data_IF_738809061967
#
_entry.id   IF_738809061967
#
_cell.length_a   1.000
_cell.length_b   1.000
_cell.length_c   1.000
_cell.angle_alpha   90.00
_cell.angle_beta   90.00
_cell.angle_gamma   90.00
#
_symmetry.space_group_name_H-M   'P 1'
#
loop_
_entity.id
_entity.type
_entity.pdbx_description
1 polymer ?
#
# COMPACT_ATOMS: atom_id res chain seq x y z
N UNK A 1 28.18 28.29 -35.77
CA UNK A 1 26.42 27.49 -35.25
C UNK A 1 25.36 28.46 -35.32
N UNK A 2 24.38 28.31 -36.40
CA UNK A 2 23.32 29.23 -35.96
C UNK A 2 22.49 28.67 -34.88
N UNK A 3 22.28 29.36 -33.80
CA UNK A 3 20.94 29.36 -32.69
C UNK A 3 19.35 29.47 -33.34
N UNK A 4 18.95 28.29 -33.65
CA UNK A 4 17.32 28.48 -34.00
C UNK A 4 16.64 29.49 -33.13
N UNK A 5 15.69 30.22 -34.25
CA UNK A 5 14.83 31.60 -33.53
C UNK A 5 13.65 30.72 -32.09
N UNK A 6 13.58 30.94 -31.21
CA UNK A 6 12.47 30.60 -30.34
C UNK A 6 11.18 31.29 -31.23
N UNK A 7 10.33 30.23 -31.51
CA UNK A 7 8.76 30.53 -32.15
C UNK A 7 8.10 30.79 -30.63
N UNK A 8 7.58 31.93 -30.74
CA UNK A 8 6.48 32.30 -30.12
C UNK A 8 5.06 31.67 -30.47
N UNK A 9 5.21 31.10 -29.31
CA UNK A 9 3.63 30.05 -29.00
C UNK A 9 2.63 30.88 -28.89
N UNK A 10 1.39 31.39 -29.53
CA UNK A 10 0.41 32.06 -28.57
C UNK A 10 -0.09 31.84 -27.32
N UNK A 11 -0.70 32.41 -26.17
CA UNK A 11 -0.95 32.36 -25.05
C UNK A 11 -2.31 32.08 -25.46
N UNK A 12 -2.25 30.40 -24.62
CA UNK A 12 -3.56 29.32 -24.51
C UNK A 12 -4.39 29.77 -23.46
N UNK A 13 -5.48 30.59 -23.31
CA UNK A 13 -6.32 30.83 -22.15
C UNK A 13 -6.81 29.64 -21.87
N UNK A 14 -6.61 29.39 -20.36
CA UNK A 14 -7.40 28.19 -19.90
C UNK A 14 -8.76 28.42 -19.46
N UNK A 15 -10.03 28.87 -19.69
CA UNK A 15 -11.33 29.19 -19.76
C UNK A 15 -12.06 27.58 -19.16
N UNK A 16 -12.03 26.90 -18.05
CA UNK A 16 -12.55 25.83 -17.86
C UNK A 16 -13.92 25.92 -17.87
N UNK A 17 -14.66 25.75 -18.77
CA UNK A 17 -16.27 25.79 -19.65
C UNK A 17 -16.75 24.21 -18.68
N UNK A 18 -17.04 24.16 -17.47
CA UNK A 18 -17.65 22.90 -16.94
C UNK A 18 -18.84 22.24 -17.96
N UNK A 19 -18.05 21.56 -18.90
CA UNK A 19 -18.78 20.48 -19.63
C UNK A 19 -19.20 19.55 -19.00
N UNK A 20 -20.75 19.78 -18.10
CA UNK A 20 -21.15 18.34 -17.82
C UNK A 20 -21.54 17.30 -18.52
N UNK A 21 -20.65 16.55 -19.00
CA UNK A 21 -21.31 15.02 -20.01
C UNK A 21 -21.95 14.66 -19.06
N UNK A 22 -23.35 14.64 -19.00
CA UNK A 22 -24.38 13.29 -18.28
C UNK A 22 -23.76 12.40 -20.01
N UNK A 23 -24.05 11.48 -19.53
CA UNK A 23 -23.57 10.44 -20.50
C UNK A 23 -24.61 9.37 -19.82
N UNK A 24 -25.54 9.09 -20.13
CA UNK A 24 -26.45 8.00 -20.25
C UNK A 24 -26.20 7.18 -21.18
N UNK A 25 -25.74 5.89 -20.55
CA UNK A 25 -25.61 5.22 -21.49
C UNK A 25 -26.46 4.12 -21.60
N UNK A 26 -27.80 4.61 -22.75
CA UNK A 26 -28.50 3.29 -22.92
C UNK A 26 -27.78 2.65 -24.17
N UNK A 27 -27.76 1.16 -23.58
CA UNK A 27 -27.79 0.34 -24.79
C UNK A 27 -28.22 0.55 -26.22
N UNK A 28 -27.68 0.79 -27.42
CA UNK A 28 -29.09 -0.16 -28.18
C UNK A 28 -27.97 0.05 -29.52
N UNK A 29 -27.62 -0.79 -30.33
CA UNK A 29 -27.35 -1.00 -31.64
C UNK A 29 -28.20 -0.18 -32.78
N UNK A 30 -27.74 0.85 -33.17
CA UNK A 30 -27.98 0.84 -34.81
C UNK A 30 -27.46 1.94 -35.47
N UNK A 31 -27.60 2.35 -36.79
CA UNK A 31 -26.98 2.64 -38.27
C UNK A 31 -27.01 4.03 -38.09
N UNK A 32 -25.37 3.87 -38.61
CA UNK A 32 -24.47 5.08 -39.07
C UNK A 32 -25.49 6.00 -40.10
N UNK A 33 -25.94 7.22 -39.45
CA UNK A 33 -25.95 8.12 -40.55
C UNK A 33 -25.58 9.70 -40.54
N UNK A 34 -25.34 9.95 -41.35
CA UNK A 34 -24.35 11.63 -41.29
C UNK A 34 -25.01 12.29 -41.37
N UNK A 35 -25.66 13.26 -40.41
CA UNK A 35 -26.89 14.53 -40.37
C UNK A 35 -25.43 15.45 -40.17
N UNK A 36 -25.65 16.78 -41.73
CA UNK A 36 -24.70 17.82 -41.45
C UNK A 36 -25.64 18.72 -40.19
N UNK A 37 -24.92 19.47 -39.49
CA UNK A 37 -25.61 19.97 -38.98
C UNK A 37 -25.15 21.86 -39.11
N UNK A 38 -26.00 22.41 -39.32
CA UNK A 38 -26.21 23.75 -39.78
C UNK A 38 -25.72 25.05 -39.00
N UNK A 39 -24.60 25.69 -39.68
CA UNK A 39 -23.92 26.97 -38.61
C UNK A 39 -24.85 28.24 -38.78
N UNK A 40 -25.55 28.47 -37.31
CA UNK A 40 -26.38 29.61 -36.95
C UNK A 40 -25.28 30.63 -36.80
N UNK A 41 -25.10 31.53 -37.46
CA UNK A 41 -23.88 33.32 -37.14
C UNK A 41 -25.21 34.18 -36.47
N UNK A 42 -25.08 33.92 -35.23
CA UNK A 42 -26.31 34.86 -34.54
C UNK A 42 -24.41 36.30 -33.85
N UNK A 43 -25.18 37.34 -34.79
CA UNK A 43 -24.76 38.61 -34.34
C UNK A 43 -25.13 39.44 -33.69
N UNK A 44 -24.76 39.66 -32.28
CA UNK A 44 -25.75 40.70 -31.31
C UNK A 44 -24.32 41.30 -30.80
N UNK A 45 -23.97 42.56 -31.89
CA UNK A 45 -22.97 43.70 -30.85
C UNK A 45 -23.83 44.57 -29.81
N UNK A 46 -23.95 44.03 -28.83
CA UNK A 46 -24.02 44.71 -27.68
C UNK A 46 -22.99 45.38 -26.94
N UNK A 47 -22.84 46.41 -27.07
CA UNK A 47 -21.29 47.43 -26.25
C UNK A 47 -21.48 47.60 -24.91
N UNK A 48 -21.95 46.56 -23.79
CA UNK A 48 -22.23 46.66 -22.61
C UNK A 48 -20.71 47.58 -22.04
N UNK A 49 -20.35 48.73 -21.47
CA UNK A 49 -19.59 49.14 -20.84
C UNK A 49 -18.94 48.07 -19.77
N UNK A 50 -17.82 47.34 -20.39
CA UNK A 50 -17.24 46.49 -19.59
C UNK A 50 -16.61 47.30 -18.00
N UNK A 51 -17.32 47.49 -17.45
CA UNK A 51 -16.72 47.90 -15.66
C UNK A 51 -15.46 46.95 -15.16
N UNK A 52 -14.23 47.87 -15.28
CA UNK A 52 -13.13 47.50 -15.23
C UNK A 52 -13.58 46.77 -13.86
N UNK A 53 -13.59 45.66 -13.48
CA UNK A 53 -13.46 44.42 -12.50
C UNK A 53 -12.01 44.99 -12.09
N UNK A 54 -11.91 45.10 -10.73
CA UNK A 54 -10.91 45.57 -9.70
C UNK A 54 -10.15 44.12 -9.85
N UNK A 55 -8.93 44.46 -9.86
CA UNK A 55 -8.23 43.10 -10.30
C UNK A 55 -8.29 42.30 -8.66
N UNK A 56 -8.72 41.61 -8.33
CA UNK A 56 -8.82 40.99 -6.83
C UNK A 56 -7.18 40.39 -7.29
N UNK A 57 -6.29 41.02 -6.86
CA UNK A 57 -4.77 40.42 -6.73
C UNK A 57 -4.97 38.63 -6.01
N UNK A 58 -4.80 37.69 -6.78
CA UNK A 58 -4.66 36.45 -6.54
C UNK A 58 -3.85 36.49 -5.08
N UNK A 59 -4.27 35.46 -4.35
CA UNK A 59 -3.27 34.96 -3.01
C UNK A 59 -1.94 34.66 -3.49
N UNK A 60 -1.07 34.59 -2.96
CA UNK A 60 -0.15 33.89 -3.31
C UNK A 60 0.25 33.28 -2.43
N UNK A 61 0.13 31.49 -2.61
CA UNK A 61 0.00 30.59 -1.69
C UNK A 61 1.20 30.91 -1.27
N UNK A 62 2.38 30.87 -2.23
CA UNK A 62 3.68 30.59 -1.60
C UNK A 62 4.47 31.57 -0.90
N UNK A 63 3.66 32.93 -0.67
CA UNK A 63 3.97 34.26 0.45
C UNK A 63 3.69 33.60 2.05
N UNK A 64 2.93 32.29 2.38
CA UNK A 64 2.21 31.98 3.58
C UNK A 64 3.53 31.23 4.09
N UNK A 65 3.54 31.30 5.31
CA UNK A 65 4.55 30.34 6.47
C UNK A 65 4.65 29.40 6.10
N UNK A 66 5.27 28.49 6.04
CA UNK A 66 5.60 26.92 6.11
C UNK A 66 4.79 25.84 6.83
N UNK A 67 4.52 26.99 7.97
CA UNK A 67 3.54 26.17 8.59
C UNK A 67 1.85 25.91 8.39
N UNK A 68 1.76 27.05 7.92
CA UNK A 68 0.76 27.18 7.30
C UNK A 68 0.64 26.66 5.66
N UNK A 69 1.42 26.17 5.11
CA UNK A 69 1.46 25.89 3.43
C UNK A 69 1.65 24.12 3.86
N UNK A 70 2.08 23.76 5.20
CA UNK A 70 2.12 22.49 5.77
C UNK A 70 0.67 21.77 6.26
N UNK A 71 -0.16 22.68 7.01
CA UNK A 71 -1.73 22.67 7.48
C UNK A 71 -2.36 22.32 6.20
N UNK A 72 -2.16 23.49 4.99
CA UNK A 72 -3.15 23.75 3.79
C UNK A 72 -2.82 22.21 3.17
N UNK A 73 -1.60 21.81 3.14
CA UNK A 73 -0.89 20.07 2.71
C UNK A 73 -1.51 19.02 3.28
N UNK A 74 -1.72 18.80 4.45
CA UNK A 74 -2.45 17.98 5.28
C UNK A 74 -3.44 18.12 5.06
N UNK A 75 -4.81 18.99 4.87
CA UNK A 75 -5.92 19.19 4.33
C UNK A 75 -5.87 18.88 2.80
N UNK A 76 -5.14 18.64 2.27
CA UNK A 76 -5.08 18.57 0.43
C UNK A 76 -4.99 17.37 0.40
N UNK A 77 -3.77 16.11 0.86
CA UNK A 77 -3.30 15.32 0.33
C UNK A 77 -3.89 13.92 1.68
N UNK A 78 -3.86 14.64 3.12
CA UNK A 78 -4.23 13.51 4.10
C UNK A 78 -5.69 12.40 3.73
N UNK A 79 -6.09 11.69 4.00
CA UNK A 79 -7.33 11.02 3.85
C UNK A 79 -7.98 11.24 5.02
N UNK A 80 -9.18 11.22 5.41
CA UNK A 80 -9.98 11.52 6.71
C UNK A 80 -9.69 9.91 7.68
N UNK A 81 -8.96 9.77 8.75
CA UNK A 81 -8.37 8.72 9.20
C UNK A 81 -6.76 8.19 8.92
N UNK A 82 -5.78 9.20 7.72
CA UNK A 82 -5.04 8.99 7.74
C UNK A 82 -4.72 7.88 7.38
N UNK A 83 -5.33 7.06 6.22
CA UNK A 83 -4.81 6.33 5.26
C UNK A 83 -5.46 5.71 4.15
N UNK A 84 -4.66 5.57 3.27
CA UNK A 84 -4.81 5.07 1.44
C UNK A 84 -4.86 4.17 1.39
N UNK A 85 -6.17 4.35 0.81
CA UNK A 85 -6.59 2.69 -0.10
C UNK A 85 -5.82 2.62 -0.80
N UNK A 86 -5.55 1.69 -1.44
CA UNK A 86 -4.94 1.06 -2.99
C UNK A 86 -5.63 -0.27 -3.15
N UNK A 87 -6.14 -0.10 -4.37
CA UNK A 87 -6.25 -1.21 -5.03
C UNK A 87 -5.95 -1.42 -6.48
N UNK A 88 -6.13 -2.55 -6.55
CA UNK A 88 -6.47 -2.94 -8.41
C UNK A 88 -7.76 -3.12 -9.35
N UNK A 89 -7.82 -2.36 -10.28
CA UNK A 89 -8.53 -2.94 -11.55
C UNK A 89 -7.89 -2.99 -13.09
N UNK A 90 -8.63 -4.02 -13.75
CA UNK A 90 -8.23 -4.65 -14.74
C UNK A 90 -8.63 -3.42 -15.49
N UNK A 91 -8.25 -2.46 -16.50
CA UNK A 91 -8.51 -1.89 -17.43
C UNK A 91 -8.83 -2.75 -18.62
N UNK A 92 -9.92 -2.63 -19.27
CA UNK A 92 -10.00 -3.41 -21.01
C UNK A 92 -9.40 -2.12 -21.86
N UNK A 93 -9.68 -1.09 -21.56
CA UNK A 93 -9.14 -0.04 -22.76
C UNK A 93 -7.56 -0.01 -22.47
N UNK A 94 -7.07 -0.18 -21.48
CA UNK A 94 -5.20 -0.48 -21.91
C UNK A 94 -4.90 -1.44 -21.22
N UNK A 95 -5.73 -2.61 -21.55
CA UNK A 95 -5.35 -3.89 -21.65
C UNK A 95 -4.58 -4.25 -20.21
N UNK A 96 -4.24 -3.67 -19.26
CA UNK A 96 -3.34 -3.74 -18.15
C UNK A 96 -4.34 -3.48 -16.62
N UNK A 97 -3.92 -3.82 -15.56
CA UNK A 97 -3.94 -3.51 -14.39
C UNK A 97 -3.61 -2.40 -14.17
N UNK A 98 -4.34 -1.68 -13.15
CA UNK A 98 -4.40 -0.13 -12.97
C UNK A 98 -4.49 -0.04 -11.65
N UNK A 99 -3.76 1.14 -11.01
CA UNK A 99 -4.07 1.08 -9.29
C UNK A 99 -5.28 2.45 -8.90
N UNK A 100 -5.64 1.76 -7.87
CA UNK A 100 -7.24 2.29 -7.97
C UNK A 100 -7.28 3.20 -6.33
N UNK A 101 -7.69 3.67 -6.25
CA UNK A 101 -7.57 4.63 -4.56
C UNK A 101 -8.98 4.67 -4.10
N UNK A 102 -9.23 4.55 -2.91
CA UNK A 102 -10.48 4.22 -2.21
C UNK A 102 -10.17 5.21 -0.68
N UNK A 103 -11.41 6.04 -0.14
CA UNK A 103 -11.72 6.25 0.74
C UNK A 103 -12.13 5.11 1.78
N UNK A 104 -12.91 4.08 1.76
CA UNK A 104 -13.67 3.68 2.50
C UNK A 104 -13.51 1.99 2.66
N UNK A 105 -12.40 1.83 2.00
CA UNK A 105 -11.95 0.48 2.33
C UNK A 105 -12.67 -0.60 0.90
N UNK A 106 -14.01 -0.41 1.18
CA UNK A 106 -14.64 -0.91 -0.49
C UNK A 106 -14.15 -0.58 -1.72
N UNK A 107 -13.12 -1.72 -2.30
CA UNK A 107 -12.93 -1.35 -3.21
C UNK A 107 -13.34 -2.07 -4.47
N UNK A 108 -14.48 -2.23 -4.23
CA UNK A 108 -15.36 -2.43 -5.69
C UNK A 108 -15.23 -1.41 -6.87
N UNK A 109 -15.48 -1.52 -8.28
CA UNK A 109 -15.42 -0.55 -9.17
C UNK A 109 -16.08 0.29 -8.96
N UNK A 110 -17.81 -0.05 -8.63
CA UNK A 110 -18.21 1.23 -9.06
C UNK A 110 -18.07 2.54 -7.95
N UNK A 111 -17.17 2.26 -6.87
CA UNK A 111 -16.47 3.05 -5.97
C UNK A 111 -15.11 4.49 -6.56
N UNK A 112 -15.01 3.70 -7.67
CA UNK A 112 -13.83 4.25 -8.10
C UNK A 112 -13.85 6.24 -8.56
N UNK A 113 -15.47 5.95 -9.86
CA UNK A 113 -15.91 6.93 -10.20
C UNK A 113 -16.79 8.16 -9.10
N UNK A 114 -17.37 7.28 -8.23
CA UNK A 114 -17.84 7.88 -6.74
C UNK A 114 -16.67 8.46 -5.95
N UNK A 115 -15.78 7.98 -6.00
CA UNK A 115 -13.90 8.80 -5.61
C UNK A 115 -13.79 9.57 -6.30
N UNK A 116 -13.95 10.01 -7.30
CA UNK A 116 -13.42 11.21 -8.31
C UNK A 116 -14.29 12.13 -8.07
N UNK A 117 -15.80 11.97 -8.21
CA UNK A 117 -16.82 13.13 -7.39
C UNK A 117 -16.74 13.37 -6.36
N UNK A 118 -16.41 12.52 -4.89
CA UNK A 118 -16.37 12.66 -3.81
C UNK A 118 -15.11 13.02 -2.96
N UNK A 119 -13.83 12.91 -3.95
CA UNK A 119 -12.68 12.87 -2.66
C UNK A 119 -12.34 14.05 -2.82
N UNK A 120 -12.00 14.81 -1.74
CA UNK A 120 -11.36 16.20 -1.51
C UNK A 120 -9.91 15.75 -1.56
N UNK A 121 -9.30 15.00 -2.08
CA UNK A 121 -7.95 14.29 -1.58
C UNK A 121 -7.10 14.88 -3.34
N UNK A 122 -6.47 15.91 -3.35
CA UNK A 122 -6.20 16.43 -4.74
C UNK A 122 -4.86 15.98 -4.70
N UNK A 123 -4.13 14.75 -4.64
CA UNK A 123 -2.94 14.34 -4.94
C UNK A 123 -2.20 15.12 -6.32
N UNK A 124 -2.87 15.24 -7.26
CA UNK A 124 -2.66 16.34 -8.30
C UNK A 124 -1.90 17.80 -7.74
N UNK A 125 -1.93 18.42 -6.67
CA UNK A 125 -0.86 19.65 -6.01
C UNK A 125 0.09 18.86 -6.05
N UNK A 126 0.61 17.42 -5.94
CA UNK A 126 1.85 17.56 -5.98
C UNK A 126 2.74 17.23 -7.27
N UNK A 127 1.99 17.49 -8.44
CA UNK A 127 2.48 17.92 -9.64
C UNK A 127 2.79 20.07 -10.21
N UNK A 128 2.23 20.36 -9.19
CA UNK A 128 1.70 21.79 -9.54
C UNK A 128 3.64 22.29 -9.76
N UNK A 129 4.62 22.15 -8.74
CA UNK A 129 5.55 22.58 -8.99
C UNK A 129 6.76 21.98 -7.86
N UNK A 130 7.78 22.19 -8.18
CA UNK A 130 8.89 21.52 -7.41
C UNK A 130 8.71 21.55 -5.76
N UNK A 131 8.70 23.00 -5.14
CA UNK A 131 8.82 23.12 -3.97
C UNK A 131 7.60 22.81 -3.40
N UNK A 132 6.50 22.79 -3.69
CA UNK A 132 5.30 22.16 -3.18
C UNK A 132 5.07 20.86 -3.28
N UNK A 133 5.71 19.90 -4.17
CA UNK A 133 6.45 18.28 -4.00
C UNK A 133 6.84 17.90 -2.96
N UNK A 134 8.27 19.06 -2.94
CA UNK A 134 9.25 18.25 -1.92
C UNK A 134 8.40 19.06 -0.47
N UNK A 135 7.83 19.65 -0.05
CA UNK A 135 7.30 20.11 1.28
C UNK A 135 5.97 19.22 1.34
N UNK A 136 4.87 18.89 0.67
CA UNK A 136 3.98 17.76 0.64
C UNK A 136 3.91 16.61 0.65
N UNK A 137 5.52 15.94 -0.50
CA UNK A 137 5.55 14.74 -0.36
C UNK A 137 5.82 13.69 0.85
N UNK A 138 6.36 14.37 2.08
CA UNK A 138 6.72 13.84 2.98
C UNK A 138 5.34 13.70 3.83
N UNK A 139 4.46 14.62 3.69
CA UNK A 139 2.80 14.34 4.40
C UNK A 139 2.25 13.41 3.74
N UNK A 140 2.31 13.49 2.44
CA UNK A 140 1.45 12.28 1.67
C UNK A 140 2.06 10.87 2.27
N UNK A 141 3.70 10.78 1.78
CA UNK A 141 3.93 9.28 2.01
C UNK A 141 3.98 8.97 3.64
N UNK A 142 3.63 9.84 4.61
CA UNK A 142 3.80 9.46 6.35
C UNK A 142 2.43 8.87 6.11
N UNK A 143 1.68 8.80 5.34
CA UNK A 143 0.43 8.24 5.82
C UNK A 143 0.07 6.69 5.54
N UNK A 144 -0.56 5.40 5.96
CA UNK A 144 -0.89 4.49 5.73
C UNK A 144 -0.79 3.91 4.61
N UNK A 145 -0.19 3.31 3.66
CA UNK A 145 -0.64 2.80 2.64
C UNK A 145 -1.17 1.62 3.05
N UNK A 146 -2.45 1.61 2.43
CA UNK A 146 -3.41 -0.01 2.66
C UNK A 146 -3.21 -0.90 1.32
N UNK A 147 -2.70 -1.85 0.94
CA UNK A 147 -2.72 -2.17 0.17
C UNK A 147 -4.17 -3.47 0.13
N UNK A 148 -5.18 -3.66 -0.75
CA UNK A 148 -6.31 -4.89 -0.81
C UNK A 148 -5.31 -6.15 -0.87
N UNK A 149 -4.13 -6.05 -1.94
CA UNK A 149 -3.37 -7.14 -2.17
C UNK A 149 -2.10 -7.03 -2.67
N UNK A 150 -1.15 -8.17 -2.65
CA UNK A 150 0.25 -7.60 -2.93
C UNK A 150 0.26 -7.50 -4.15
N UNK A 151 -0.31 -7.68 -5.10
CA UNK A 151 0.04 -7.14 -6.65
C UNK A 151 -0.62 -5.96 -6.51
N UNK A 152 -1.20 -5.17 -5.82
CA UNK A 152 -1.94 -3.88 -5.85
C UNK A 152 -0.62 -3.11 -5.12
N UNK A 153 0.34 -3.77 -4.40
CA UNK A 153 1.55 -3.05 -3.82
C UNK A 153 2.74 -3.07 -4.61
N UNK A 154 2.92 -4.21 -5.75
CA UNK A 154 3.89 -4.54 -6.78
C UNK A 154 3.79 -3.43 -7.85
N UNK A 155 2.02 -3.35 -8.36
CA UNK A 155 1.42 -2.15 -9.45
C UNK A 155 2.15 -1.00 -9.13
N UNK A 156 1.76 -0.18 -7.60
CA UNK A 156 2.15 1.01 -7.07
C UNK A 156 3.77 1.52 -7.39
N UNK A 157 4.29 0.79 -6.70
CA UNK A 157 6.08 0.44 -6.28
C UNK A 157 6.38 0.70 -7.55
N UNK A 158 6.08 -0.33 -8.99
CA UNK A 158 6.58 0.05 -9.79
C UNK A 158 6.79 1.24 -10.68
N UNK A 159 5.71 1.90 -10.67
CA UNK A 159 5.43 3.59 -10.93
C UNK A 159 6.07 4.65 -10.00
N UNK A 160 7.14 4.01 -8.93
CA UNK A 160 7.66 4.97 -8.07
C UNK A 160 9.24 4.93 -8.14
N UNK A 161 9.64 6.58 -7.79
CA UNK A 161 11.28 6.18 -8.00
C UNK A 161 11.69 5.85 -6.20
N UNK A 162 12.77 5.33 -6.50
CA UNK A 162 13.95 5.13 -4.95
C UNK A 162 13.22 6.35 -3.93
N UNK A 163 13.70 7.34 -4.08
CA UNK A 163 13.66 8.98 -3.11
C UNK A 163 11.77 8.35 -2.82
N UNK A 164 10.96 8.34 -3.74
CA UNK A 164 9.74 8.55 -3.47
C UNK A 164 9.18 7.21 -2.23
N UNK A 165 10.03 6.27 -2.67
CA UNK A 165 9.92 5.30 -1.60
C UNK A 165 10.16 5.28 -0.12
N UNK A 166 11.59 5.49 -0.09
CA UNK A 166 12.59 5.99 0.94
C UNK A 166 11.47 7.19 1.61
N UNK A 167 10.16 8.12 1.31
CA UNK A 167 9.65 8.26 2.26
C UNK A 167 8.38 7.87 2.86
N UNK A 168 8.20 6.75 2.28
CA UNK A 168 6.97 6.19 3.17
C UNK A 168 7.48 5.23 4.01
N UNK A 169 6.11 5.78 4.96
CA UNK A 169 6.51 5.08 6.62
C UNK A 169 5.67 3.97 7.12
N UNK A 170 4.78 3.75 6.36
CA UNK A 170 3.27 2.48 7.13
C UNK A 170 2.77 1.91 5.97
N UNK A 171 2.84 0.50 5.64
CA UNK A 171 2.70 -0.10 4.70
C UNK A 171 1.73 -1.10 5.47
N UNK A 172 0.66 -1.55 5.28
CA UNK A 172 -0.89 -2.51 5.24
C UNK A 172 -1.40 -3.69 4.43
N UNK A 173 -0.92 -4.51 4.10
CA UNK A 173 -1.87 -5.41 3.07
C UNK A 173 -2.63 -6.18 4.12
N UNK A 174 -4.15 -5.64 3.47
CA UNK A 174 -5.26 -6.06 3.78
C UNK A 174 -5.66 -7.50 3.01
N UNK A 175 -5.08 -8.33 2.45
CA UNK A 175 -5.67 -9.72 2.13
C UNK A 175 -4.38 -10.48 2.65
N UNK A 176 -4.94 -11.84 2.47
CA UNK A 176 -4.32 -12.76 2.76
C UNK A 176 -3.31 -12.63 0.97
N UNK A 177 -2.38 -13.72 1.13
CA UNK A 177 -1.41 -13.96 0.57
C UNK A 177 -1.93 -15.21 0.25
N UNK A 178 -2.26 -15.66 -0.96
CA UNK A 178 -2.31 -16.94 -1.54
C UNK A 178 -1.28 -17.98 -2.27
N UNK A 179 -1.88 -19.26 -2.87
CA UNK A 179 -0.91 -19.91 -3.11
C UNK A 179 -0.87 -19.92 -4.68
N UNK A 180 -1.33 -18.84 -5.52
CA UNK A 180 -0.83 -18.22 -6.78
C UNK A 180 0.42 -16.43 -6.65
N UNK A 181 0.05 -15.79 -5.80
CA UNK A 181 0.78 -14.69 -5.42
C UNK A 181 2.09 -14.88 -4.77
N UNK A 182 2.36 -15.73 -3.76
CA UNK A 182 3.16 -15.81 -2.61
C UNK A 182 4.60 -15.95 -3.68
N UNK A 183 4.56 -16.62 -4.77
CA UNK A 183 5.90 -16.94 -5.56
C UNK A 183 6.57 -15.89 -6.05
N UNK A 184 5.29 -14.95 -6.64
CA UNK A 184 6.10 -13.57 -6.88
C UNK A 184 6.84 -12.45 -5.80
N UNK A 185 6.40 -12.74 -4.38
CA UNK A 185 6.74 -11.94 -2.94
C UNK A 185 7.85 -11.61 -3.42
N UNK A 186 9.11 -12.60 -3.14
CA UNK A 186 10.25 -12.29 -3.59
C UNK A 186 10.70 -10.86 -4.21
N UNK A 187 10.18 -11.04 -5.40
CA UNK A 187 10.10 -9.81 -6.75
C UNK A 187 9.89 -8.59 -6.10
N UNK A 188 8.17 -8.78 -5.30
CA UNK A 188 7.76 -7.37 -5.09
C UNK A 188 8.14 -7.08 -3.65
N UNK A 189 8.79 -7.66 -2.69
CA UNK A 189 9.41 -7.38 -1.69
C UNK A 189 10.50 -6.69 -2.04
N UNK A 190 11.56 -7.47 -3.40
CA UNK A 190 12.76 -6.45 -3.51
C UNK A 190 12.55 -4.90 -4.39
N UNK A 191 10.80 -4.54 -4.63
CA UNK A 191 10.88 -3.27 -4.89
C UNK A 191 10.86 -2.72 -3.87
N UNK A 192 10.65 -2.72 -2.65
CA UNK A 192 10.46 -2.28 -1.43
C UNK A 192 12.15 -1.90 -0.98
N UNK A 193 13.38 -2.30 -1.35
CA UNK A 193 14.37 -2.49 -1.06
C UNK A 193 15.00 -0.85 -0.51
N UNK A 194 14.68 0.39 -0.99
CA UNK A 194 15.06 1.42 -1.08
C UNK A 194 13.51 2.26 0.06
N UNK A 195 12.70 1.75 0.63
CA UNK A 195 12.23 2.26 1.95
C UNK A 195 12.83 1.71 2.91
N UNK A 196 13.86 2.73 2.78
CA UNK A 196 14.65 2.72 4.50
C UNK A 196 13.50 3.01 5.61
N UNK A 197 12.90 4.00 4.95
CA UNK A 197 12.08 4.76 6.13
C UNK A 197 10.87 4.43 6.63
N UNK A 198 10.78 2.61 6.26
CA UNK A 198 9.44 2.44 6.48
C UNK A 198 9.61 2.13 8.01
N UNK A 199 8.63 2.17 8.77
CA UNK A 199 8.00 1.88 10.74
C UNK A 199 7.21 1.02 10.50
N UNK A 200 6.12 0.27 9.76
CA UNK A 200 5.20 -0.29 9.96
C UNK A 200 5.32 -1.04 8.46
N UNK A 201 5.18 -2.40 8.70
CA UNK A 201 4.78 -2.90 7.43
C UNK A 201 3.80 -4.66 7.88
N UNK A 202 3.03 -3.75 7.42
CA UNK A 202 1.87 -5.22 7.90
C UNK A 202 1.51 -6.05 6.90
N UNK A 203 1.42 -7.60 6.99
CA UNK A 203 0.76 -8.52 5.90
C UNK A 203 -0.02 -8.83 6.83
N UNK A 204 -1.39 -8.97 6.56
CA UNK A 204 -2.60 -9.80 7.15
C UNK A 204 -2.29 -11.39 7.49
N UNK A 205 -2.01 -12.32 7.15
CA UNK A 205 -1.48 -13.24 6.55
C UNK A 205 -0.79 -14.29 5.36
N UNK A 206 -0.10 -15.15 5.70
CA UNK A 206 0.23 -15.76 4.19
C UNK A 206 -0.47 -17.08 4.35
N UNK A 207 -1.55 -17.60 3.81
CA UNK A 207 -2.25 -18.62 3.11
C UNK A 207 -1.78 -19.72 2.93
N UNK A 208 -1.41 -21.10 2.62
CA UNK A 208 -0.61 -21.80 2.17
C UNK A 208 0.58 -21.88 1.70
N UNK A 209 1.43 -21.77 2.44
CA UNK A 209 2.90 -22.07 2.13
C UNK A 209 3.10 -23.19 1.28
N UNK A 210 4.82 -23.05 0.63
CA UNK A 210 5.19 -23.65 -0.15
C UNK A 210 5.51 -24.93 0.73
N UNK A 211 4.85 -26.11 -0.51
CA UNK A 211 5.10 -27.57 -0.05
C UNK A 211 4.48 -28.42 1.44
N UNK A 212 3.42 -27.66 1.89
CA UNK A 212 3.52 -28.23 3.19
C UNK A 212 4.78 -28.05 4.22
N UNK A 213 6.07 -27.64 4.12
CA UNK A 213 7.22 -27.81 4.94
C UNK A 213 7.27 -27.32 6.02
N UNK A 214 6.28 -26.11 6.32
CA UNK A 214 5.59 -25.96 7.61
C UNK A 214 4.94 -26.71 8.42
N UNK A 215 3.33 -27.39 7.93
CA UNK A 215 3.01 -28.03 8.54
C UNK A 215 3.65 -29.36 8.52
N UNK A 216 4.35 -30.25 7.62
CA UNK A 216 4.41 -31.42 7.60
C UNK A 216 6.14 -31.63 8.44
N UNK A 217 6.84 -30.77 8.99
CA UNK A 217 7.51 -30.59 10.21
C UNK A 217 6.95 -30.45 11.24
N UNK A 218 5.75 -29.81 11.07
CA UNK A 218 4.88 -29.76 12.84
C UNK A 218 4.53 -30.54 13.30
N UNK A 219 3.67 -31.46 11.91
CA UNK A 219 3.15 -32.65 11.71
C UNK A 219 4.15 -33.78 12.33
N UNK A 220 5.80 -33.81 11.99
CA UNK A 220 6.41 -34.91 12.91
C UNK A 220 6.62 -34.97 14.26
N UNK A 221 6.33 -33.46 14.59
CA UNK A 221 7.03 -32.96 16.19
C UNK A 221 5.90 -33.30 16.38
N UNK A 222 4.60 -33.26 15.95
CA UNK A 222 3.11 -33.45 16.84
C UNK A 222 3.10 -34.95 17.92
N UNK A 223 4.13 -36.10 17.17
CA UNK A 223 4.31 -37.52 17.88
C UNK A 223 5.30 -37.41 18.89
N UNK A 224 5.22 -36.02 19.39
CA UNK A 224 6.19 -36.06 19.86
C UNK A 224 6.03 -35.44 21.90
N UNK A 225 5.55 -36.81 22.58
CA UNK A 225 4.77 -36.13 24.22
C UNK A 225 6.03 -35.89 25.27
N UNK A 226 7.26 -35.47 24.73
CA UNK A 226 8.33 -34.92 25.57
C UNK A 226 8.77 -33.51 25.60
N UNK A 227 7.91 -33.03 24.13
CA UNK A 227 8.54 -32.17 23.86
C UNK A 227 7.81 -30.79 24.52
N UNK A 228 8.60 -29.87 24.92
CA UNK A 228 8.75 -28.91 25.86
C UNK A 228 7.79 -27.43 25.37
N UNK A 229 7.00 -26.66 26.46
CA UNK A 229 6.36 -25.34 25.52
C UNK A 229 7.51 -24.66 24.68
N UNK A 230 8.69 -24.56 25.42
CA UNK A 230 9.72 -23.89 24.98
C UNK A 230 10.32 -24.31 24.05
N UNK A 231 10.48 -25.46 23.57
CA UNK A 231 10.78 -26.51 22.41
C UNK A 231 10.10 -26.33 21.12
N UNK A 232 8.44 -26.32 21.15
CA UNK A 232 7.54 -26.05 20.81
C UNK A 232 7.93 -24.46 20.25
N UNK A 233 7.88 -23.57 21.00
CA UNK A 233 7.57 -22.14 20.76
C UNK A 233 8.43 -21.90 20.12
N UNK A 234 10.06 -22.18 20.18
CA UNK A 234 11.26 -22.25 19.18
C UNK A 234 11.23 -22.83 17.75
N UNK A 235 10.50 -23.93 17.43
CA UNK A 235 10.13 -24.20 16.68
C UNK A 235 9.02 -23.80 15.84
N UNK A 236 8.01 -23.51 16.20
CA UNK A 236 7.28 -22.59 15.76
C UNK A 236 7.68 -21.12 15.20
N UNK A 237 8.75 -20.38 16.13
CA UNK A 237 9.07 -19.48 16.02
C UNK A 237 10.32 -19.93 14.40
N UNK A 238 10.55 -20.53 14.04
CA UNK A 238 12.16 -21.15 13.34
C UNK A 238 11.99 -21.24 11.77
N UNK A 239 10.16 -21.71 11.74
CA UNK A 239 9.14 -22.04 10.93
C UNK A 239 8.73 -20.60 10.29
N UNK A 240 8.01 -20.02 11.12
CA UNK A 240 8.07 -18.83 10.58
C UNK A 240 8.52 -17.62 10.45
N UNK A 241 10.12 -17.62 10.84
CA UNK A 241 10.90 -16.87 10.28
C UNK A 241 11.78 -17.43 8.77
N UNK A 242 11.59 -19.02 8.78
CA UNK A 242 12.13 -19.38 7.40
C UNK A 242 11.26 -19.12 6.11
N UNK A 243 9.64 -18.98 6.50
CA UNK A 243 8.58 -18.36 5.79
C UNK A 243 8.70 -17.40 5.30
N UNK A 244 8.69 -16.31 6.26
CA UNK A 244 9.06 -15.24 6.02
C UNK A 244 10.03 -14.02 5.43
N UNK A 245 11.64 -15.13 5.92
CA UNK A 245 12.66 -15.36 5.04
C UNK A 245 12.73 -15.54 3.59
N UNK A 246 11.69 -16.57 3.59
CA UNK A 246 11.61 -17.47 1.84
C UNK A 246 11.10 -16.32 1.12
N UNK A 247 9.80 -15.43 1.88
CA UNK A 247 9.31 -14.61 0.58
C UNK A 247 9.54 -13.32 0.71
N UNK A 248 9.97 -12.72 1.38
CA UNK A 248 10.33 -11.27 1.79
C UNK A 248 12.18 -11.25 2.15
N UNK A 249 12.92 -11.82 1.64
CA UNK A 249 14.77 -12.11 1.81
C UNK A 249 14.99 -10.79 1.07
N UNK A 250 14.75 -10.12 -0.13
CA UNK A 250 15.47 -9.10 -0.57
C UNK A 250 15.61 -8.05 0.08
N UNK A 251 14.11 -8.03 0.69
CA UNK A 251 14.12 -6.25 1.93
C UNK A 251 14.51 -6.71 3.23
N UNK A 252 14.19 -8.32 3.54
CA UNK A 252 15.01 -8.50 5.05
C UNK A 252 16.22 -8.32 5.04
N UNK A 253 17.00 -8.86 3.80
CA UNK A 253 18.76 -8.61 3.83
C UNK A 253 18.88 -6.94 3.87
N UNK A 254 18.39 -6.51 3.21
CA UNK A 254 18.78 -4.37 3.43
C UNK A 254 18.20 -4.05 4.82
N UNK A 255 16.84 -4.04 5.18
CA UNK A 255 16.70 -4.01 6.56
C UNK A 255 17.60 -4.31 8.21
N UNK A 256 17.56 -5.97 7.73
CA UNK A 256 18.51 -6.19 9.26
C UNK A 256 20.09 -5.57 8.85
N UNK A 257 20.72 -5.43 8.16
CA UNK A 257 21.64 -4.67 7.25
C UNK A 257 21.96 -3.42 8.18
N UNK A 258 20.74 -2.86 7.92
CA UNK A 258 20.65 -1.22 8.17
C UNK A 258 20.38 -0.45 9.66
N UNK A 259 19.18 -1.95 10.17
CA UNK A 259 18.76 -1.58 11.33
C UNK A 259 18.86 -2.81 12.58
N UNK A 260 19.20 -3.37 12.14
CA UNK A 260 19.42 -5.14 12.87
C UNK A 260 17.92 -5.63 12.99
N UNK A 261 18.17 -6.89 13.75
CA UNK A 261 17.05 -7.64 13.68
C UNK A 261 16.18 -7.45 14.78
N UNK A 262 16.14 -6.90 15.57
CA UNK A 262 15.24 -6.00 16.48
C UNK A 262 14.55 -5.19 16.33
N UNK A 263 15.03 -4.03 15.53
CA UNK A 263 14.57 -2.63 14.67
C UNK A 263 13.63 -3.29 13.90
N UNK A 264 14.10 -4.65 12.99
CA UNK A 264 13.54 -5.33 11.99
C UNK A 264 12.29 -5.98 12.50
N UNK A 265 12.18 -6.69 13.40
CA UNK A 265 11.07 -7.08 14.19
C UNK A 265 9.93 -6.29 14.71
N UNK A 266 10.47 -4.68 15.01
CA UNK A 266 9.21 -3.75 15.37
C UNK A 266 8.66 -2.91 13.91
N UNK A 267 9.42 -3.34 13.20
CA UNK A 267 8.20 -3.02 11.56
C UNK A 267 7.73 -4.07 11.30
N UNK A 268 8.03 -5.43 11.18
CA UNK A 268 7.39 -6.36 10.42
C UNK A 268 6.07 -7.10 11.47
N UNK A 269 4.81 -6.51 11.18
CA UNK A 269 3.62 -6.73 11.70
C UNK A 269 3.01 -8.09 10.70
N UNK A 270 3.70 -9.19 10.68
CA UNK A 270 3.74 -10.36 9.66
C UNK A 270 2.99 -11.00 10.54
N UNK A 271 1.87 -11.66 9.78
CA UNK A 271 0.93 -13.11 10.48
C UNK A 271 -0.34 -12.20 11.49
N UNK A 272 -0.74 -11.35 10.84
CA UNK A 272 -1.55 -10.53 12.24
C UNK A 272 -1.43 -10.46 13.46
N UNK A 273 -2.00 -10.50 14.16
CA UNK A 273 -1.98 -10.54 15.56
C UNK A 273 -0.81 -11.39 16.21
N UNK A 274 -0.15 -12.01 15.59
CA UNK A 274 1.00 -13.44 16.37
C UNK A 274 1.56 -12.60 17.03
N UNK A 275 2.14 -11.68 16.87
CA UNK A 275 3.15 -11.48 17.53
C UNK A 275 2.62 -10.51 19.09
N UNK A 276 1.14 -9.77 19.33
CA UNK A 276 0.69 -9.03 19.88
C UNK A 276 -0.01 -9.97 21.22
N UNK A 277 -1.07 -10.46 20.43
CA UNK A 277 -1.33 -12.09 21.42
C UNK A 277 -0.30 -13.01 21.16
N UNK A 278 0.44 -13.03 21.00
CA UNK A 278 0.92 -15.16 21.09
C UNK A 278 -0.04 -15.81 20.61
N UNK A 279 0.68 -17.25 20.83
CA UNK A 279 0.05 -18.50 20.74
C UNK A 279 -1.07 -18.86 21.53
N UNK A 280 -2.67 -18.66 20.84
CA UNK A 280 -3.51 -18.58 22.08
C UNK A 280 -4.31 -19.85 21.24
N UNK A 281 -5.25 -20.92 22.14
CA UNK A 281 -6.65 -21.93 21.89
C UNK A 281 -7.38 -21.30 21.41
N UNK A 282 -7.93 -22.06 20.28
CA UNK A 282 -9.13 -21.73 19.29
C UNK A 282 -10.47 -22.76 20.70
N UNK A 283 -11.30 -22.04 21.11
CA UNK A 283 -12.02 -22.99 21.93
C UNK A 283 -12.62 -24.26 21.15
N UNK A 284 -12.59 -25.49 21.71
CA UNK A 284 -12.99 -26.57 21.21
C UNK A 284 -12.19 -27.41 20.37
N UNK A 285 -10.65 -26.76 19.65
CA UNK A 285 -9.80 -27.48 19.04
C UNK A 285 -8.95 -27.88 19.71
N UNK A 286 -7.93 -29.10 19.64
CA UNK A 286 -6.65 -28.94 20.06
C UNK A 286 -5.22 -28.44 19.14
N UNK A 287 -6.36 -27.79 18.76
CA UNK A 287 -4.63 -26.06 18.00
C UNK A 287 -4.77 -25.32 18.67
N UNK A 288 -3.09 -24.99 18.22
CA UNK A 288 -3.21 -23.53 19.06
C UNK A 288 -2.98 -22.84 17.82
N UNK A 289 -3.71 -21.21 17.98
CA UNK A 289 -3.57 -20.38 16.86
C UNK A 289 -2.43 -19.43 16.86
N UNK A 290 -1.31 -19.48 15.85
CA UNK A 290 -0.43 -18.47 15.57
C UNK A 290 -1.01 -17.43 14.19
N UNK A 291 -2.01 -16.39 15.18
CA UNK A 291 -2.34 -15.56 13.98
C UNK A 291 -3.08 -16.29 12.96
N UNK A 292 -3.37 -16.68 11.96
CA UNK A 292 -3.70 -17.26 10.85
C UNK A 292 -3.85 -18.60 11.09
N UNK A 293 -2.70 -19.22 11.34
CA UNK A 293 -1.76 -20.79 11.13
C UNK A 293 -3.23 -21.59 12.74
N UNK A 294 -3.79 -22.60 12.12
CA UNK A 294 -4.15 -23.65 13.62
C UNK A 294 -2.91 -24.53 13.20
N UNK A 295 -2.01 -24.73 14.44
CA UNK A 295 -1.04 -25.50 14.61
C UNK A 295 -1.49 -27.00 15.71
N UNK A 296 -2.04 -27.91 15.49
CA UNK A 296 -2.06 -29.24 16.51
C UNK A 296 -1.13 -29.33 17.57
N UNK A 297 -1.25 -28.92 18.55
CA UNK A 297 0.01 -28.87 19.90
C UNK A 297 0.19 -30.44 19.26
N UNK A 298 1.60 -30.81 19.88
CA UNK A 298 2.63 -31.98 20.35
C UNK A 298 1.67 -32.45 21.72
N UNK A 299 1.60 -32.27 22.71
CA UNK A 299 0.82 -32.60 23.75
C UNK A 299 -0.05 -31.73 24.63
N UNK A 300 -0.44 -32.31 25.47
CA UNK A 300 -1.70 -31.43 26.07
C UNK A 300 -0.67 -30.25 27.27
N UNK A 301 0.65 -30.35 27.59
CA UNK A 301 1.56 -29.26 28.20
C UNK A 301 1.78 -27.73 27.27
N UNK A 302 1.77 -28.30 25.84
CA UNK A 302 1.92 -27.38 24.92
C UNK A 302 0.46 -26.81 24.91
N UNK A 303 -0.47 -27.67 24.71
CA UNK A 303 -2.17 -27.00 24.64
C UNK A 303 -2.48 -26.14 25.78
N UNK A 304 -2.23 -26.59 26.68
CA UNK A 304 -2.53 -25.50 28.02
C UNK A 304 -1.64 -24.75 28.48
N UNK A 305 -0.45 -24.32 27.54
CA UNK A 305 0.34 -23.47 27.92
C UNK A 305 -0.36 -22.09 28.01
N UNK A 306 -0.06 -21.10 28.94
CA UNK A 306 -0.99 -19.92 29.14
C UNK A 306 -0.07 -18.87 27.98
N UNK A 307 -1.73 -18.39 27.51
CA UNK A 307 -1.42 -17.14 26.62
C UNK A 307 -0.46 -15.93 27.41
N UNK A 308 0.56 -15.55 27.41
CA UNK A 308 0.62 -14.34 27.75
C UNK A 308 1.82 -13.73 26.76
N UNK A 309 1.68 -12.24 27.63
CA UNK A 309 2.83 -11.17 27.06
C UNK A 309 3.88 -11.37 26.55
N UNK A 310 4.53 -12.01 27.53
CA UNK A 310 6.05 -12.78 27.81
C UNK A 310 6.16 -13.85 26.63
N UNK A 311 5.60 -14.84 26.59
CA UNK A 311 5.40 -15.68 25.96
C UNK A 311 5.30 -15.43 23.90
N UNK A 312 4.51 -14.16 24.18
CA UNK A 312 4.60 -13.40 22.84
C UNK A 312 5.88 -13.10 22.09
N UNK A 313 6.22 -11.98 23.09
CA UNK A 313 7.39 -11.34 23.30
C UNK A 313 8.62 -11.86 22.46
N UNK A 314 8.98 -13.66 23.77
CA UNK A 314 9.80 -14.81 23.66
C UNK A 314 9.25 -14.78 22.00
N UNK A 315 8.77 -15.56 21.49
CA UNK A 315 8.31 -16.17 20.35
C UNK A 315 8.62 -14.71 18.96
N UNK A 316 8.40 -13.82 19.30
CA UNK A 316 9.07 -13.02 18.43
C UNK A 316 10.57 -12.49 18.44
N UNK A 317 10.85 -12.76 19.44
CA UNK A 317 12.38 -12.51 19.72
C UNK A 317 13.23 -13.29 18.42
N UNK A 318 12.56 -15.42 18.94
CA UNK A 318 13.16 -16.31 18.46
C UNK A 318 13.14 -15.85 16.72
N UNK A 319 12.29 -15.22 16.69
CA UNK A 319 11.58 -15.07 14.75
C UNK A 319 12.58 -14.14 14.43
N UNK A 320 12.92 -13.04 14.95
CA UNK A 320 13.86 -12.08 14.75
C UNK A 320 15.70 -12.91 14.79
N UNK A 321 15.78 -13.37 15.88
CA UNK A 321 16.78 -14.59 16.04
C UNK A 321 17.47 -15.13 14.75
N UNK A 322 16.08 -16.02 14.15
CA UNK A 322 16.75 -17.19 13.32
C UNK A 322 16.17 -16.27 11.70
N UNK A 323 15.80 -15.12 11.48
CA UNK A 323 15.69 -14.33 10.46
C UNK A 323 17.64 -13.94 10.50
N UNK A 324 17.74 -13.37 11.03
CA UNK A 324 18.97 -12.73 11.55
C UNK A 324 20.36 -14.32 10.89
N UNK A 325 20.20 -15.31 11.63
CA UNK A 325 20.93 -16.72 10.98
C UNK A 325 20.63 -16.75 9.81
N UNK A 326 19.34 -16.81 9.20
CA UNK A 326 19.37 -16.89 7.82
C UNK A 326 20.06 -15.81 6.64
N UNK A 327 19.73 -14.20 7.39
CA UNK A 327 20.80 -13.25 6.68
C UNK A 327 21.59 -13.30 6.55
N UNK A 328 22.56 -14.17 7.44
CA UNK A 328 24.14 -14.24 7.69
C UNK A 328 24.25 -15.48 6.78
N UNK A 329 23.93 -16.16 6.74
CA UNK A 329 23.85 -17.82 6.21
C UNK A 329 24.06 -17.47 5.04
N UNK A 330 23.17 -16.57 4.15
CA UNK A 330 22.77 -16.16 2.47
C UNK A 330 23.85 -15.17 1.95
N UNK A 331 24.63 -15.13 2.98
CA UNK A 331 25.87 -14.06 2.50
C UNK A 331 27.33 -15.04 1.99
N UNK A 332 27.16 -16.61 1.42
CA UNK A 332 28.20 -17.17 1.45
C UNK A 332 27.74 -17.88 0.14
#
# INVERSE_FOLDING_TARGET
MSRYPKRKLPATSYAVEAVVDEVEIEDDDDDWHPTKKAKTTSKAKGARGRLKKKKDTAFDFMDLPGELRNKIYEYLVCQPGGSVYIGEEWSSTLCRKRVIFSQDGDMRSRTYQSYRKETSNNFAILRTCKKVSREAAGIMYGQTFRFSQVDALQSFLLGRSPTTMGLMRRIDIAAYINNYTWKFLPLIFALLRPATGLEYLRVQAITGFRNNVFESQLHWATGNSHMTVADWDALVARQIAREAYSHMYPYLQTVIREKGAEETMKILHIFGDLFERGPHRYAGDPAITHGSYMITAPNNAVLQAPESPARAAAMRAAVGAEIARLVASDRV
#
